data_IF_173448787375
#
_entry.id   IF_173448787375
#
_cell.length_a   1.000
_cell.length_b   1.000
_cell.length_c   1.000
_cell.angle_alpha   90.00
_cell.angle_beta   90.00
_cell.angle_gamma   90.00
#
_symmetry.space_group_name_H-M   'P 1'
#
loop_
_entity.id
_entity.type
_entity.pdbx_description
1 polymer ?
#
# COMPACT_ATOMS: atom_id res chain seq x y z
N UNK A 1 -17.34 24.00 4.84
CA UNK A 1 -16.06 24.07 4.27
C UNK A 1 -16.83 23.89 2.53
N UNK A 2 -16.45 25.07 1.90
CA UNK A 2 -16.84 24.86 0.21
C UNK A 2 -16.28 23.55 -0.86
N UNK A 3 -17.11 23.22 -1.60
CA UNK A 3 -16.78 21.97 -2.56
C UNK A 3 -15.31 22.01 -2.76
N UNK A 4 -14.71 22.89 -3.30
CA UNK A 4 -13.21 23.61 -3.37
C UNK A 4 -12.43 23.38 -2.69
N UNK A 5 -12.43 23.35 -1.42
CA UNK A 5 -11.76 23.14 -0.12
C UNK A 5 -11.70 21.76 0.22
N UNK A 6 -12.68 20.83 0.13
CA UNK A 6 -12.60 19.74 0.11
C UNK A 6 -11.71 18.59 -1.23
N UNK A 7 -12.13 19.49 -2.19
CA UNK A 7 -11.09 19.01 -3.53
C UNK A 7 -9.61 19.14 -3.15
N UNK A 8 -9.40 20.28 -2.95
CA UNK A 8 -8.01 20.75 -2.44
C UNK A 8 -7.26 19.84 -1.84
N UNK A 9 -7.87 19.42 -0.69
CA UNK A 9 -7.68 18.77 0.65
C UNK A 9 -7.43 17.29 0.27
N UNK A 10 -8.12 17.05 -0.10
CA UNK A 10 -8.20 15.20 -0.90
C UNK A 10 -6.79 15.30 -2.05
N UNK A 11 -6.43 16.14 -2.39
CA UNK A 11 -5.60 16.27 -3.78
C UNK A 11 -4.40 16.59 -2.96
N UNK A 12 -4.04 17.53 -2.03
CA UNK A 12 -3.12 17.43 -1.03
C UNK A 12 -2.55 16.08 -0.26
N UNK A 13 -3.45 15.34 0.17
CA UNK A 13 -3.21 13.80 0.94
C UNK A 13 -2.60 13.15 -0.10
N UNK A 14 -3.56 12.82 -1.04
CA UNK A 14 -2.63 11.67 -2.23
C UNK A 14 -1.46 12.51 -2.87
N UNK A 15 -1.24 13.51 -3.01
CA UNK A 15 0.10 13.99 -3.46
C UNK A 15 1.00 13.71 -2.55
N UNK A 16 0.80 14.13 -1.02
CA UNK A 16 1.63 13.69 0.26
C UNK A 16 2.53 12.36 0.07
N UNK A 17 1.11 10.92 -0.23
CA UNK A 17 1.41 9.87 -0.03
C UNK A 17 2.41 9.68 -0.67
N UNK A 18 2.41 9.60 -2.29
CA UNK A 18 2.83 9.05 -3.97
C UNK A 18 4.11 9.88 -3.33
N UNK A 19 4.34 10.98 -3.16
CA UNK A 19 5.93 11.96 -2.41
C UNK A 19 6.42 10.99 -1.11
N UNK A 20 6.07 10.87 -0.31
CA UNK A 20 6.31 9.72 0.59
C UNK A 20 6.79 8.27 0.26
N UNK A 21 5.64 7.92 -0.68
CA UNK A 21 6.49 6.64 -0.99
C UNK A 21 7.60 7.18 -2.11
N UNK A 22 7.33 7.74 -2.77
CA UNK A 22 9.12 7.90 -3.82
C UNK A 22 9.63 8.43 -2.72
N UNK A 23 9.82 8.88 -1.51
CA UNK A 23 11.62 8.86 -0.42
C UNK A 23 11.56 7.59 0.12
N UNK A 24 10.32 6.96 0.67
CA UNK A 24 11.04 5.80 1.71
C UNK A 24 11.58 4.52 0.81
N UNK A 25 10.49 4.27 -0.74
CA UNK A 25 11.12 3.50 -1.32
C UNK A 25 12.22 3.54 -2.22
N UNK A 26 13.71 2.97 -2.01
CA UNK A 26 14.59 3.68 -2.88
C UNK A 26 14.80 3.16 -4.22
N UNK A 27 14.98 4.24 -5.53
CA UNK A 27 14.82 3.96 -6.82
C UNK A 27 13.54 4.29 -7.45
N UNK A 28 12.68 4.01 -6.52
CA UNK A 28 11.28 3.90 -6.95
C UNK A 28 11.17 5.60 -7.88
N UNK A 29 9.89 5.37 -8.75
CA UNK A 29 9.55 6.30 -9.95
C UNK A 29 8.02 6.14 -10.13
N UNK A 30 7.34 7.21 -11.06
CA UNK A 30 6.14 7.39 -11.68
C UNK A 30 6.60 7.15 -12.86
N UNK A 31 6.00 5.94 -13.91
CA UNK A 31 6.18 5.86 -15.16
C UNK A 31 5.20 6.39 -16.14
N UNK A 32 5.64 6.35 -17.84
CA UNK A 32 4.85 6.95 -18.42
C UNK A 32 3.27 6.92 -18.20
N UNK A 33 3.06 5.54 -17.90
CA UNK A 33 1.84 4.57 -17.58
C UNK A 33 1.14 5.16 -16.21
N UNK A 34 1.31 6.01 -15.88
CA UNK A 34 0.95 6.11 -14.36
C UNK A 34 1.14 5.11 -13.38
N UNK A 35 1.82 4.26 -13.17
CA UNK A 35 1.85 3.01 -12.09
C UNK A 35 3.63 3.48 -11.76
N UNK A 36 3.09 3.59 -10.20
CA UNK A 36 4.03 3.55 -8.92
C UNK A 36 5.40 2.71 -9.46
N UNK A 37 6.39 2.46 -9.60
CA UNK A 37 7.22 1.46 -9.33
C UNK A 37 8.12 1.75 -8.11
N UNK A 38 7.91 0.90 -6.71
CA UNK A 38 8.52 0.85 -5.55
C UNK A 38 9.60 0.03 -5.86
N UNK A 39 9.70 -0.98 -6.31
CA UNK A 39 10.66 -1.79 -6.42
C UNK A 39 11.17 -2.29 -7.65
N UNK A 40 11.79 -1.56 -8.34
CA UNK A 40 11.82 -1.78 -9.83
C UNK A 40 12.53 -3.26 -10.50
N UNK A 41 13.68 -3.70 -9.70
CA UNK A 41 14.12 -4.95 -9.58
C UNK A 41 13.74 -5.97 -9.78
N UNK A 42 12.55 -6.43 -8.76
CA UNK A 42 11.28 -7.61 -8.93
C UNK A 42 10.26 -7.27 -9.10
N UNK A 43 9.67 -5.67 -9.97
CA UNK A 43 8.94 -5.12 -10.61
C UNK A 43 7.79 -5.06 -9.71
N UNK A 44 7.88 -4.21 -8.48
CA UNK A 44 6.97 -4.50 -7.11
C UNK A 44 6.30 -3.07 -7.66
N UNK A 45 4.99 -2.81 -8.50
CA UNK A 45 4.34 -1.56 -8.87
C UNK A 45 2.51 -1.69 -8.49
N UNK A 46 1.94 -0.85 -8.86
CA UNK A 46 0.69 -0.97 -9.14
C UNK A 46 0.43 0.88 -10.10
N UNK A 47 -0.73 0.48 -10.39
CA UNK A 47 -1.36 1.59 -11.55
C UNK A 47 -2.10 2.62 -10.23
N UNK A 48 -1.50 4.05 -10.53
CA UNK A 48 -2.72 4.71 -10.00
C UNK A 48 -4.05 5.65 -10.62
N UNK A 49 -4.22 4.98 -11.57
CA UNK A 49 -5.39 5.20 -12.34
C UNK A 49 -6.91 5.36 -11.82
N UNK A 50 -7.18 4.52 -10.39
CA UNK A 50 -7.70 4.36 -9.84
C UNK A 50 -7.51 5.13 -8.39
N UNK A 51 -6.62 5.76 -8.44
CA UNK A 51 -6.51 6.08 -7.11
C UNK A 51 -6.67 7.93 -6.92
N UNK A 52 -7.84 7.59 -5.81
CA UNK A 52 -8.20 9.44 -5.79
C UNK A 52 -8.18 9.99 -4.75
N UNK A 53 -7.65 8.97 -3.21
CA UNK A 53 -7.59 9.44 -2.15
C UNK A 53 -6.35 9.06 -1.45
N UNK A 54 -5.47 8.96 -0.40
CA UNK A 54 -4.79 8.16 0.38
C UNK A 54 -5.35 7.03 0.77
N UNK A 55 -6.50 6.70 1.12
CA UNK A 55 -7.10 5.59 1.01
C UNK A 55 -7.16 4.80 0.13
N UNK A 56 -7.44 5.36 -1.26
CA UNK A 56 -7.38 4.59 -2.01
C UNK A 56 -5.43 3.39 -2.14
N UNK A 57 -5.03 4.44 -2.24
CA UNK A 57 -3.19 4.27 -2.38
C UNK A 57 -3.11 3.23 -1.48
N UNK A 58 -3.61 3.34 0.41
CA UNK A 58 -3.16 2.18 0.75
C UNK A 58 -3.84 1.11 0.60
N UNK A 59 -5.34 1.12 -0.02
CA UNK A 59 -5.82 -0.20 0.07
C UNK A 59 -4.57 -0.49 -1.56
N UNK A 60 -4.58 -0.06 -2.46
CA UNK A 60 -3.54 -0.16 -3.18
C UNK A 60 -2.29 -1.11 -2.84
N UNK A 61 -1.70 -0.43 -1.75
CA UNK A 61 -0.26 -0.71 -1.09
C UNK A 61 -0.90 -2.59 -0.24
N UNK A 62 -1.90 -2.57 0.32
CA UNK A 62 -2.50 -3.95 0.66
C UNK A 62 -2.76 -4.72 -0.37
N UNK A 63 -3.25 -4.44 -1.43
CA UNK A 63 -3.60 -5.39 -2.61
C UNK A 63 -2.89 -5.71 -3.62
N UNK A 64 -1.78 -4.84 -3.91
CA UNK A 64 -0.74 -5.25 -4.76
C UNK A 64 0.96 -5.73 -4.05
N UNK A 65 1.05 -5.35 -2.90
CA UNK A 65 2.37 -4.88 -2.37
C UNK A 65 2.50 -6.24 -1.40
N UNK A 66 1.59 -7.05 -0.90
CA UNK A 66 1.34 -7.82 0.38
C UNK A 66 2.01 -9.24 -0.42
N UNK A 67 0.95 -9.67 -1.72
CA UNK A 67 1.85 -10.85 -2.41
C UNK A 67 3.22 -10.39 -2.62
N UNK A 68 3.80 -9.46 -3.51
CA UNK A 68 5.41 -9.31 -3.52
C UNK A 68 6.34 -10.24 -1.75
N UNK A 69 5.88 -9.20 -1.07
CA UNK A 69 6.55 -9.18 0.78
C UNK A 69 6.47 -10.99 1.11
N UNK A 70 4.83 -11.40 0.84
CA UNK A 70 4.64 -12.51 1.37
C UNK A 70 4.76 -13.73 0.74
N UNK A 71 4.55 -13.99 -0.39
CA UNK A 71 5.32 -14.75 -1.68
C UNK A 71 6.27 -14.86 -2.30
N UNK A 72 6.46 -13.90 -2.99
CA UNK A 72 7.50 -13.52 -4.22
C UNK A 72 9.06 -13.32 -4.01
N UNK A 73 9.22 -12.19 -3.22
CA UNK A 73 10.35 -11.97 -3.26
C UNK A 73 10.88 -12.42 -1.90
N UNK A 74 12.93 -13.20 -2.48
CA UNK A 74 13.60 -13.65 -1.97
C UNK A 74 13.64 -12.89 -0.66
N UNK A 75 15.08 -13.51 0.61
CA UNK A 75 15.43 -13.52 1.75
C UNK A 75 16.53 -12.23 1.07
N UNK A 76 16.68 -11.62 0.42
CA UNK A 76 16.90 -10.56 0.43
C UNK A 76 16.01 -9.29 0.04
N UNK A 77 15.14 -9.35 -0.71
CA UNK A 77 14.17 -7.92 -1.06
C UNK A 77 12.95 -8.08 -0.26
N UNK A 78 12.45 -9.07 0.15
CA UNK A 78 11.02 -9.28 1.16
C UNK A 78 11.58 -8.54 2.61
N UNK A 79 12.42 -8.43 3.52
CA UNK A 79 12.27 -8.13 4.39
C UNK A 79 12.62 -5.86 4.14
N UNK A 80 13.64 -6.00 2.96
CA UNK A 80 13.42 -4.69 2.36
C UNK A 80 12.65 -3.97 1.93
N UNK A 81 11.55 -4.20 1.51
CA UNK A 81 9.81 -3.82 0.72
C UNK A 81 9.31 -4.14 1.50
N UNK A 82 9.32 -5.02 3.35
CA UNK A 82 8.46 -4.82 4.28
C UNK A 82 8.62 -3.52 4.52
N UNK A 83 10.47 -2.87 5.40
CA UNK A 83 10.12 -2.09 5.49
C UNK A 83 10.38 -1.20 5.25
N UNK A 84 10.00 -0.71 4.32
CA UNK A 84 9.61 0.79 3.52
C UNK A 84 8.05 0.67 3.64
N UNK A 85 7.46 -0.19 3.35
CA UNK A 85 5.69 -0.29 3.29
C UNK A 85 5.88 -0.21 4.94
N UNK A 86 6.28 -0.66 5.89
CA UNK A 86 5.73 -0.37 7.39
C UNK A 86 6.43 1.48 7.63
N UNK A 87 7.34 1.21 7.07
CA UNK A 87 7.58 2.98 7.25
C UNK A 87 6.65 4.16 6.57
N UNK A 88 6.33 3.83 5.37
CA UNK A 88 5.50 4.61 4.77
C UNK A 88 3.93 4.37 5.26
N UNK A 89 3.40 3.25 5.85
CA UNK A 89 2.07 3.25 6.83
C UNK A 89 1.71 3.30 8.22
N UNK A 90 3.03 3.67 8.33
CA UNK A 90 3.30 3.72 10.06
C UNK A 90 3.41 2.28 11.29
N UNK A 91 3.49 0.98 10.24
CA UNK A 91 3.27 -0.06 10.76
C UNK A 91 4.65 -0.75 11.41
N UNK A 92 4.06 -1.82 11.85
CA UNK A 92 5.53 -3.27 12.27
C UNK A 92 4.70 -3.79 12.00
N UNK A 93 4.39 -4.58 10.74
CA UNK A 93 4.10 -6.30 10.55
C UNK A 93 5.03 -6.78 10.26
N UNK A 94 5.28 -7.88 10.93
CA UNK A 94 6.28 -8.96 10.49
C UNK A 94 5.69 -9.49 9.19
N UNK A 95 6.99 -10.61 8.50
CA UNK A 95 6.85 -11.27 7.53
C UNK A 95 5.50 -12.32 7.50
N UNK A 96 5.00 -12.94 8.79
CA UNK A 96 3.70 -13.74 8.98
C UNK A 96 2.57 -13.18 8.70
N UNK A 97 2.68 -11.92 9.20
CA UNK A 97 1.48 -11.09 9.84
C UNK A 97 0.93 -10.74 8.04
N UNK A 98 2.06 -10.84 7.13
CA UNK A 98 1.67 -10.05 5.76
C UNK A 98 1.31 -11.73 4.86
N UNK A 99 1.50 -12.75 5.47
CA UNK A 99 0.71 -13.60 5.11
C UNK A 99 -1.06 -13.60 5.27
N UNK A 100 -1.36 -13.26 6.12
CA UNK A 100 -2.55 -13.06 6.70
C UNK A 100 -3.14 -12.02 5.75
N UNK A 101 -2.29 -10.44 5.80
CA UNK A 101 -2.96 -10.00 4.96
C UNK A 101 -2.76 -9.91 3.51
N UNK A 102 -1.83 -10.76 3.39
CA UNK A 102 -2.06 -11.13 1.71
C UNK A 102 -3.13 -11.93 1.34
N UNK A 103 -3.53 -13.29 2.05
CA UNK A 103 -4.42 -13.77 1.81
C UNK A 103 -5.81 -13.36 2.07
N UNK A 104 -6.07 -12.42 3.05
CA UNK A 104 -7.37 -11.49 3.29
C UNK A 104 -7.67 -10.47 2.28
N UNK A 105 -6.50 -9.84 1.94
CA UNK A 105 -6.39 -8.54 0.98
C UNK A 105 -6.16 -7.81 -0.12
N UNK A 106 -5.48 -9.09 -0.45
CA UNK A 106 -4.46 -9.01 -1.82
C UNK A 106 -4.81 -9.41 -3.17
N UNK A 107 -4.64 -8.70 -3.96
CA UNK A 107 -5.52 -8.85 -5.26
C UNK A 107 -7.09 -8.07 -5.28
N UNK A 108 -6.92 -6.71 -4.14
CA UNK A 108 -8.22 -6.25 -3.95
C UNK A 108 -9.77 -7.35 -3.85
N UNK A 109 -9.31 -8.58 -3.17
CA UNK A 109 -10.21 -9.46 -2.98
C UNK A 109 -11.32 -8.75 -2.10
N UNK A 110 -10.98 -7.98 -1.11
CA UNK A 110 -12.48 -7.76 -0.37
C UNK A 110 -11.67 -6.37 -0.07
N UNK A 111 -11.91 -5.46 -0.82
CA UNK A 111 -11.80 -3.94 -0.74
C UNK A 111 -12.77 -3.23 0.96
N UNK A 112 -14.12 -3.87 0.68
CA UNK A 112 -14.71 -3.02 2.39
C UNK A 112 -13.72 -3.53 3.46
N UNK A 113 -13.25 -4.83 3.57
CA UNK A 113 -12.57 -5.64 4.64
C UNK A 113 -11.57 -4.57 4.40
N UNK A 114 -10.52 -4.39 3.41
CA UNK A 114 -9.26 -3.58 3.32
C UNK A 114 -9.66 -2.49 4.09
N UNK A 115 -10.86 -1.35 3.77
CA UNK A 115 -11.16 -0.62 4.26
C UNK A 115 -11.33 -0.14 5.46
N UNK A 116 -12.18 -1.34 6.36
CA UNK A 116 -12.24 -1.27 7.94
C UNK A 116 -10.83 -1.65 8.42
N UNK A 117 -10.07 -2.21 7.66
CA UNK A 117 -8.33 -2.63 8.15
C UNK A 117 -8.08 -1.38 8.24
N UNK A 118 -8.26 -1.06 7.22
CA UNK A 118 -7.20 0.85 7.55
C UNK A 118 -7.81 1.69 8.15
N UNK A 119 -8.97 1.97 8.42
CA UNK A 119 -9.40 2.79 9.19
C UNK A 119 -9.61 2.45 11.22
N UNK A 120 -9.22 0.80 11.29
CA UNK A 120 -9.29 0.68 12.54
C UNK A 120 -7.79 0.73 13.09
N UNK A 121 -6.89 1.36 12.13
CA UNK A 121 -5.56 1.25 12.55
C UNK A 121 -5.18 -0.21 12.39
N UNK A 122 -5.08 -0.71 11.29
CA UNK A 122 -4.81 -1.97 11.06
C UNK A 122 -4.66 -3.46 12.43
N UNK A 123 -6.07 -3.07 12.57
CA UNK A 123 -6.58 -4.16 13.54
C UNK A 123 -6.32 -5.77 13.36
N UNK A 124 -5.49 -6.93 13.12
CA UNK A 124 -5.28 -8.16 12.78
C UNK A 124 -6.32 -8.65 13.02
N UNK A 125 -7.20 -8.54 14.20
CA UNK A 125 -8.26 -9.56 14.80
C UNK A 125 -9.51 -9.46 13.74
N UNK A 126 -9.55 -8.61 12.13
CA UNK A 126 -10.36 -8.41 11.67
C UNK A 126 -9.78 -9.13 10.47
N UNK A 127 -8.96 -9.89 10.33
CA UNK A 127 -8.18 -10.88 9.77
C UNK A 127 -7.80 -12.10 9.73
N UNK A 128 -8.42 -12.46 11.27
CA UNK A 128 -8.69 -13.80 11.61
C UNK A 128 -10.22 -14.39 10.75
N UNK A 129 -9.77 -15.67 11.01
CA UNK A 129 -10.81 -16.33 10.54
C UNK A 129 -11.19 -17.29 12.12
N UNK A 130 -12.31 -16.94 12.20
CA UNK A 130 -13.32 -17.50 12.82
C UNK A 130 -13.57 -19.15 12.86
#
# INVERSE_FOLDING_TARGET
MSSSEIKSSVDVGLTNIVAQALQVFPKSFVNRSNEIILEPKNNVYFRLVDVRSELDFKCKMFAWVSRPIAKSLNKYWAPRVLRNFNELLGTSFTKDEMYEIYDRLGNDINRKLTVQFIESGYDMALLMRN
#
